data_IF_814400483938
#
_entry.id   IF_814400483938
#
_cell.length_a   1.000
_cell.length_b   1.000
_cell.length_c   1.000
_cell.angle_alpha   90.00
_cell.angle_beta   90.00
_cell.angle_gamma   90.00
#
_symmetry.space_group_name_H-M   'P 1'
#
loop_
_entity.id
_entity.type
_entity.pdbx_description
1 polymer ?
#
# COMPACT_ATOMS: atom_id res chain seq x y z
N UNK A 1 -1.80 -9.68 -19.46
CA UNK A 1 -0.53 -8.73 -19.52
C UNK A 1 -0.71 -8.43 -17.77
N UNK A 2 0.47 -8.59 -17.14
CA UNK A 2 0.75 -8.20 -15.83
C UNK A 2 0.65 -6.96 -15.59
N UNK A 3 -0.11 -6.32 -14.65
CA UNK A 3 -0.40 -4.97 -13.90
C UNK A 3 -0.08 -4.62 -12.69
N UNK A 4 0.41 -4.03 -11.94
CA UNK A 4 0.53 -3.64 -10.49
C UNK A 4 0.24 -1.82 -10.26
N UNK A 5 -0.68 -2.02 -9.44
CA UNK A 5 -1.24 -0.94 -8.67
C UNK A 5 -0.61 -0.71 -7.56
N UNK A 6 0.07 0.69 -7.19
CA UNK A 6 0.70 1.61 -6.03
C UNK A 6 -0.26 2.13 -5.79
N UNK A 7 -0.69 2.46 -4.58
CA UNK A 7 -0.83 3.80 -3.55
C UNK A 7 0.38 4.27 -3.03
N UNK A 8 0.41 5.80 -3.67
CA UNK A 8 1.49 6.64 -3.67
C UNK A 8 0.93 8.15 -3.93
N UNK A 9 1.42 8.89 -3.41
CA UNK A 9 1.53 10.34 -3.38
C UNK A 9 2.75 10.78 -4.57
N UNK A 10 3.54 9.60 -4.48
CA UNK A 10 5.19 9.71 -5.18
C UNK A 10 5.08 9.46 -6.72
N UNK A 11 5.40 10.37 -7.61
CA UNK A 11 5.35 10.44 -9.14
C UNK A 11 6.91 10.92 -10.01
N UNK A 12 6.74 10.10 -10.97
CA UNK A 12 7.98 10.15 -11.89
C UNK A 12 9.12 9.64 -10.90
N UNK A 13 10.36 10.05 -11.29
CA UNK A 13 11.37 9.57 -10.71
C UNK A 13 11.78 9.72 -9.71
N UNK A 14 10.97 10.27 -8.73
CA UNK A 14 10.62 10.31 -6.92
C UNK A 14 10.28 8.81 -6.74
N UNK A 15 9.16 8.65 -7.32
CA UNK A 15 8.21 6.58 -7.30
C UNK A 15 9.09 5.74 -8.19
N UNK A 16 9.98 6.06 -8.66
CA UNK A 16 10.91 5.19 -9.35
C UNK A 16 12.06 4.97 -8.53
N UNK A 17 12.80 5.43 -8.04
CA UNK A 17 13.67 5.78 -6.90
C UNK A 17 13.08 4.81 -5.68
N UNK A 18 12.25 5.44 -5.19
CA UNK A 18 11.66 4.37 -4.18
C UNK A 18 11.55 2.86 -4.34
N UNK A 19 11.10 2.84 -5.26
CA UNK A 19 11.10 1.58 -5.25
C UNK A 19 12.70 0.42 -5.07
N UNK A 20 11.95 -0.73 -4.47
CA UNK A 20 13.37 -1.85 -4.29
C UNK A 20 13.85 -2.15 -5.63
N UNK A 21 15.34 -2.58 -5.54
CA UNK A 21 16.20 -2.83 -7.17
C UNK A 21 15.66 -4.10 -7.54
N UNK A 22 14.72 -5.02 -6.79
CA UNK A 22 14.54 -6.52 -6.90
C UNK A 22 12.90 -6.27 -7.73
N UNK A 23 12.35 -5.19 -7.03
CA UNK A 23 11.24 -4.62 -8.05
C UNK A 23 10.95 -4.36 -8.75
N UNK A 24 11.90 -2.99 -9.22
CA UNK A 24 12.63 -2.22 -10.49
C UNK A 24 13.05 -3.39 -11.73
N UNK A 25 13.60 -4.03 -11.18
CA UNK A 25 14.65 -5.41 -12.08
C UNK A 25 12.96 -6.20 -12.58
N UNK A 26 12.10 -6.59 -11.69
CA UNK A 26 10.79 -7.36 -12.05
C UNK A 26 10.18 -6.30 -13.25
N UNK A 27 10.04 -5.25 -12.82
CA UNK A 27 8.73 -4.36 -13.67
C UNK A 27 9.44 -4.38 -14.96
N UNK A 28 10.97 -4.29 -14.98
CA UNK A 28 11.87 -4.14 -16.29
C UNK A 28 11.45 -5.87 -17.63
N UNK A 29 11.79 -6.70 -16.39
CA UNK A 29 12.04 -7.64 -16.73
C UNK A 29 10.76 -8.41 -17.67
N UNK A 30 10.11 -8.16 -16.77
CA UNK A 30 8.52 -8.96 -17.12
C UNK A 30 7.53 -7.63 -18.08
N UNK A 31 7.48 -6.57 -18.07
CA UNK A 31 7.42 -5.55 -19.27
C UNK A 31 5.99 -5.23 -18.37
N UNK A 32 6.04 -5.16 -16.76
CA UNK A 32 4.65 -4.98 -15.90
C UNK A 32 4.81 -3.46 -16.26
N UNK A 33 2.80 -3.60 -16.08
CA UNK A 33 2.12 -1.77 -16.23
C UNK A 33 2.05 -1.55 -14.72
N UNK A 34 2.60 -0.26 -15.02
CA UNK A 34 2.40 -0.04 -13.50
C UNK A 34 1.53 1.26 -13.38
N UNK A 35 0.67 1.37 -12.69
CA UNK A 35 -0.50 2.35 -12.50
C UNK A 35 -0.37 3.05 -10.92
N UNK A 36 -0.54 4.05 -10.70
CA UNK A 36 -0.73 4.64 -9.21
C UNK A 36 -2.19 5.73 -9.01
N UNK A 37 -1.99 5.64 -7.95
CA UNK A 37 -3.49 6.19 -7.21
C UNK A 37 -3.04 7.26 -5.83
N UNK A 38 -3.36 8.40 -5.56
CA UNK A 38 -3.37 8.88 -4.16
C UNK A 38 -4.45 8.55 -3.20
N UNK A 39 -4.62 7.51 -3.41
CA UNK A 39 -5.51 6.63 -2.37
C UNK A 39 -6.04 7.89 -1.16
N UNK A 40 -4.67 7.58 -0.50
CA UNK A 40 -4.99 8.21 1.25
C UNK A 40 -4.96 9.99 0.78
N UNK A 41 -4.88 10.87 -0.34
CA UNK A 41 -5.17 12.22 -0.52
C UNK A 41 -6.62 12.07 -0.67
N UNK A 42 -7.11 10.97 -1.91
CA UNK A 42 -8.65 11.14 -2.31
C UNK A 42 -9.45 11.03 -0.36
N UNK A 43 -9.04 9.74 -0.09
CA UNK A 43 -9.55 9.88 1.13
C UNK A 43 -9.55 10.76 1.96
N UNK A 44 -8.78 11.58 2.36
CA UNK A 44 -8.67 13.24 3.41
C UNK A 44 -9.12 13.77 2.63
N UNK A 45 -9.44 14.08 1.35
CA UNK A 45 -10.37 15.17 0.45
C UNK A 45 -11.70 15.08 0.81
N UNK A 46 -12.26 13.69 0.98
CA UNK A 46 -13.85 12.76 0.96
C UNK A 46 -14.44 13.00 2.32
N UNK A 47 -13.01 13.01 3.72
CA UNK A 47 -13.43 12.93 5.20
C UNK A 47 -13.62 11.71 5.24
N UNK A 48 -13.04 10.67 4.96
CA UNK A 48 -12.64 8.78 5.12
C UNK A 48 -12.09 8.35 6.01
N UNK A 49 -11.44 9.41 7.14
CA UNK A 49 -10.76 9.05 8.13
C UNK A 49 -9.43 7.90 7.70
N UNK A 50 -8.56 8.81 6.77
CA UNK A 50 -7.59 7.49 5.77
C UNK A 50 -7.93 5.95 5.66
N UNK A 51 -9.04 5.81 5.32
CA UNK A 51 -9.86 4.38 4.22
C UNK A 51 -9.43 4.41 3.01
N UNK A 52 -8.26 4.33 2.46
CA UNK A 52 -8.00 4.00 0.81
C UNK A 52 -9.11 3.03 0.46
N UNK A 53 -9.45 2.22 1.03
CA UNK A 53 -10.03 1.09 0.60
C UNK A 53 -10.90 1.16 -1.09
N UNK A 54 -11.83 2.55 -0.75
CA UNK A 54 -12.67 2.82 -1.82
C UNK A 54 -12.11 3.45 -3.18
N UNK A 55 -11.09 4.53 -3.39
CA UNK A 55 -9.94 4.66 -4.48
C UNK A 55 -9.99 3.57 -4.60
N UNK A 56 -8.97 2.66 -4.16
CA UNK A 56 -8.22 1.21 -4.00
C UNK A 56 -8.84 0.23 -5.08
N UNK A 57 -10.16 -0.21 -4.33
CA UNK A 57 -11.13 -0.43 -5.00
C UNK A 57 -11.74 -0.62 -6.46
N UNK A 58 -12.36 1.07 -6.59
CA UNK A 58 -12.42 1.94 -7.90
C UNK A 58 -11.38 1.51 -8.92
N UNK A 59 -9.94 1.70 -8.73
CA UNK A 59 -8.92 2.05 -9.58
C UNK A 59 -8.75 0.33 -9.48
N UNK A 60 -8.21 -0.56 -8.85
CA UNK A 60 -8.72 -2.44 -9.32
C UNK A 60 -9.44 -2.62 -10.15
N UNK A 61 -11.09 -2.24 -9.91
CA UNK A 61 -12.16 -2.97 -10.81
C UNK A 61 -12.23 -2.21 -12.13
N UNK A 62 -11.95 -0.94 -11.83
CA UNK A 62 -11.75 0.20 -13.38
C UNK A 62 -10.72 -0.44 -14.53
N UNK A 63 -9.15 -1.30 -13.78
CA UNK A 63 -8.05 -1.34 -14.17
C UNK A 63 -8.21 -3.20 -14.91
N UNK A 64 -9.10 -3.54 -13.76
CA UNK A 64 -9.39 -5.23 -14.15
C UNK A 64 -10.90 -5.50 -15.27
N UNK A 65 -11.32 -4.29 -15.62
CA UNK A 65 -11.98 -4.46 -16.47
C UNK A 65 -11.89 -4.61 -18.13
N UNK A 66 -12.53 -5.28 -18.63
CA UNK A 66 -12.26 -6.18 -19.76
C UNK A 66 -12.07 -4.72 -21.18
N UNK A 67 -12.99 -3.26 -20.93
CA UNK A 67 -13.75 -2.64 -21.76
C UNK A 67 -12.78 -1.35 -20.77
N UNK A 68 -11.55 -0.54 -21.58
CA UNK A 68 -12.00 0.98 -20.50
C UNK A 68 -12.54 2.32 -21.66
N UNK A 69 -13.55 1.74 -22.67
CA UNK A 69 -14.67 2.99 -23.05
C UNK A 69 -15.07 3.77 -22.07
N UNK A 70 -15.53 4.67 -22.14
CA UNK A 70 -16.52 5.73 -21.41
C UNK A 70 -17.39 5.41 -20.49
N UNK A 71 -18.01 4.77 -21.67
CA UNK A 71 -19.68 4.48 -21.98
C UNK A 71 -19.27 2.43 -20.27
N UNK A 72 -18.82 1.88 -20.34
CA UNK A 72 -18.22 0.87 -20.08
C UNK A 72 -17.60 1.00 -18.67
N UNK A 73 -16.79 1.86 -18.26
CA UNK A 73 -16.34 2.61 -16.69
C UNK A 73 -17.31 3.75 -16.50
N UNK A 74 -18.14 3.75 -16.80
CA UNK A 74 -19.58 4.38 -15.96
C UNK A 74 -20.25 3.51 -15.66
N UNK A 75 -20.77 2.13 -16.49
CA UNK A 75 -21.32 1.18 -15.73
C UNK A 75 -20.81 0.62 -15.21
N UNK A 76 -19.67 0.34 -14.69
CA UNK A 76 -18.81 0.06 -13.41
C UNK A 76 -18.81 0.83 -12.08
N UNK A 77 -19.06 2.49 -12.64
CA UNK A 77 -18.83 3.43 -11.39
C UNK A 77 -20.46 2.88 -10.58
N UNK A 78 -21.10 2.81 -11.98
CA UNK A 78 -22.65 3.12 -10.98
C UNK A 78 -22.84 1.46 -10.59
N UNK A 79 -22.24 0.35 -10.66
CA UNK A 79 -22.11 -0.74 -9.75
C UNK A 79 -21.40 -0.52 -8.49
N UNK A 80 -20.40 -0.13 -8.60
CA UNK A 80 -19.65 0.23 -7.33
C UNK A 80 -20.07 1.20 -6.62
N UNK A 81 -21.20 2.08 -6.93
CA UNK A 81 -21.85 3.47 -5.70
C UNK A 81 -23.11 2.07 -5.87
N UNK A 82 -23.73 1.44 -6.15
CA UNK A 82 -24.89 0.27 -5.63
C UNK A 82 -24.64 -0.28 -4.71
N UNK A 83 -23.68 -1.23 -5.17
CA UNK A 83 -22.66 -1.76 -3.76
C UNK A 83 -22.40 -1.53 -2.76
N UNK A 84 -21.80 0.18 -2.75
CA UNK A 84 -21.19 1.01 -1.83
C UNK A 84 -22.45 1.44 -0.74
N UNK A 85 -23.67 1.89 -1.58
CA UNK A 85 -24.75 2.19 -0.65
C UNK A 85 -25.02 0.74 -0.01
N UNK A 86 -25.39 -0.32 -0.61
CA UNK A 86 -25.59 -1.60 0.04
C UNK A 86 -24.86 -1.95 1.22
N UNK A 87 -23.85 -1.99 1.01
CA UNK A 87 -22.70 -1.83 2.45
C UNK A 87 -22.79 -1.13 3.42
N UNK A 88 -23.34 0.11 3.35
CA UNK A 88 -23.44 1.55 4.15
C UNK A 88 -24.94 1.29 4.96
N UNK A 89 -25.89 0.51 4.29
CA UNK A 89 -27.22 0.42 4.85
C UNK A 89 -27.25 0.54 6.36
N UNK A 90 -27.79 1.43 6.96
CA UNK A 90 -28.11 2.15 8.06
C UNK A 90 -27.25 2.77 8.82
N UNK A 91 -26.10 3.46 7.72
CA UNK A 91 -24.97 4.37 8.04
C UNK A 91 -25.64 5.83 8.13
N UNK A 92 -25.11 6.92 8.67
CA UNK A 92 -25.20 8.07 8.00
C UNK A 92 -25.22 8.52 6.62
N UNK A 93 -26.43 9.26 6.25
CA UNK A 93 -26.59 9.60 4.72
C UNK A 93 -25.07 10.34 4.38
N UNK A 94 -24.26 11.68 5.02
CA UNK A 94 -23.63 12.20 4.81
C UNK A 94 -21.85 11.28 4.68
N UNK A 95 -22.20 9.92 4.93
CA UNK A 95 -20.74 9.16 5.01
C UNK A 95 -21.21 8.14 3.64
N UNK A 96 -22.52 7.89 3.48
CA UNK A 96 -22.46 7.20 1.92
C UNK A 96 -22.08 8.33 0.47
N UNK A 97 -22.82 9.70 1.22
CA UNK A 97 -22.75 10.42 0.01
C UNK A 97 -21.12 10.88 -0.09
N UNK A 98 -20.18 11.10 0.74
CA UNK A 98 -18.56 10.99 0.64
C UNK A 98 -17.95 9.83 0.00
N UNK A 99 -18.60 8.64 0.66
CA UNK A 99 -18.17 7.39 -0.30
C UNK A 99 -18.40 7.72 -1.67
N UNK A 100 -19.49 7.72 -1.79
CA UNK A 100 -20.19 8.09 -3.39
C UNK A 100 -19.25 9.24 -4.07
N UNK A 101 -19.15 10.43 -3.50
CA UNK A 101 -18.00 11.23 -4.48
C UNK A 101 -16.53 10.60 -4.60
N UNK A 102 -16.10 10.17 -3.32
CA UNK A 102 -14.71 9.37 -3.49
C UNK A 102 -14.66 8.02 -4.54
N UNK A 103 -15.80 7.49 -5.19
CA UNK A 103 -16.13 6.99 -6.26
C UNK A 103 -15.84 7.36 -7.37
N UNK A 104 -16.53 8.62 -7.22
CA UNK A 104 -16.33 9.30 -9.06
C UNK A 104 -15.45 10.32 -9.11
N UNK A 105 -14.56 10.69 -7.98
CA UNK A 105 -13.23 11.54 -8.29
C UNK A 105 -11.96 9.91 -8.16
N UNK A 106 -12.24 9.02 -7.79
CA UNK A 106 -11.11 7.90 -7.99
C UNK A 106 -11.27 7.44 -9.27
N UNK A 107 -12.40 7.73 -10.04
CA UNK A 107 -11.69 6.91 -11.65
C UNK A 107 -11.15 8.18 -12.12
N UNK A 108 -11.05 9.12 -11.89
CA UNK A 108 -9.84 10.25 -12.81
C UNK A 108 -8.87 10.45 -12.14
N UNK A 109 -8.37 9.84 -11.05
CA UNK A 109 -7.15 10.09 -10.41
C UNK A 109 -6.07 8.98 -10.60
N UNK A 110 -6.61 8.02 -11.47
CA UNK A 110 -5.47 7.02 -12.07
C UNK A 110 -4.51 7.40 -13.02
N UNK A 111 -3.58 7.21 -12.46
CA UNK A 111 -2.08 7.26 -13.35
C UNK A 111 -1.73 6.37 -13.99
N UNK A 112 -1.93 6.10 -15.08
CA UNK A 112 -1.24 4.83 -16.21
C UNK A 112 0.24 4.96 -16.63
N UNK A 113 1.16 6.35 -16.45
CA UNK A 113 2.68 6.61 -17.19
C UNK A 113 2.86 7.06 -15.64
N UNK A 114 2.90 6.52 -14.32
CA UNK A 114 3.07 7.39 -13.54
C UNK A 114 5.10 7.71 -13.38
N UNK A 115 5.74 7.21 -14.64
CA UNK A 115 7.34 7.50 -14.83
C UNK A 115 7.81 6.93 -15.69
N UNK A 116 9.19 7.16 -16.48
CA UNK A 116 10.06 6.85 -17.12
C UNK A 116 10.86 5.73 -16.93
N UNK A 117 10.54 4.47 -17.41
CA UNK A 117 11.48 3.14 -16.74
C UNK A 117 13.25 3.87 -17.59
N UNK A 118 14.07 4.24 -16.41
CA UNK A 118 15.66 4.32 -17.11
C UNK A 118 16.26 3.47 -16.83
N UNK A 119 16.97 3.12 -18.30
CA UNK A 119 18.23 1.61 -18.16
C UNK A 119 19.29 1.92 -16.66
N UNK A 120 19.61 2.96 -16.80
CA UNK A 120 20.36 3.31 -15.46
C UNK A 120 19.64 2.88 -14.15
N UNK A 121 19.58 1.53 -13.87
CA UNK A 121 18.95 1.37 -12.41
C UNK A 121 20.32 2.26 -11.37
N UNK A 122 20.00 2.94 -11.06
CA UNK A 122 20.85 3.97 -9.88
C UNK A 122 20.58 2.65 -8.40
N UNK A 123 21.50 2.48 -7.93
CA UNK A 123 21.80 1.60 -6.85
C UNK A 123 21.89 2.48 -5.43
N UNK A 124 20.38 3.68 -5.76
CA UNK A 124 20.24 4.23 -4.12
C UNK A 124 19.13 3.51 -3.69
N UNK A 125 19.73 2.86 -2.68
CA UNK A 125 18.93 1.82 -2.17
C UNK A 125 18.78 2.90 -1.13
N UNK A 126 17.17 3.06 -0.73
CA UNK A 126 17.26 3.26 0.91
C UNK A 126 17.25 1.63 1.06
N UNK A 127 18.52 1.69 1.43
CA UNK A 127 18.98 0.41 2.40
C UNK A 127 18.41 0.45 4.05
N UNK A 128 17.19 0.08 4.18
CA UNK A 128 17.15 -0.46 5.29
C UNK A 128 17.66 -1.68 5.12
N UNK A 129 18.41 -1.81 6.08
CA UNK A 129 20.09 -2.60 5.63
C UNK A 129 19.10 -3.95 6.05
N UNK A 130 18.89 -4.75 4.77
CA UNK A 130 18.62 -6.18 4.76
C UNK A 130 19.33 -6.98 5.77
N UNK A 131 19.35 -7.22 6.83
CA UNK A 131 20.49 -7.74 7.53
C UNK A 131 20.37 -9.21 6.84
N UNK A 132 21.54 -9.65 5.93
CA UNK A 132 22.10 -10.88 5.37
C UNK A 132 21.82 -12.06 6.23
N UNK A 133 20.78 -12.16 5.30
CA UNK A 133 19.95 -13.29 6.35
C UNK A 133 19.30 -12.86 7.66
N UNK A 134 18.10 -13.09 8.20
CA UNK A 134 17.58 -13.33 9.61
C UNK A 134 18.38 -14.16 10.48
N UNK A 135 18.99 -13.53 11.36
CA UNK A 135 19.85 -14.52 12.00
C UNK A 135 19.71 -15.24 13.12
N UNK A 136 18.21 -14.83 13.34
CA UNK A 136 17.13 -16.07 14.39
C UNK A 136 16.09 -16.38 13.54
N UNK A 137 15.66 -17.40 13.95
CA UNK A 137 13.87 -18.15 13.63
C UNK A 137 13.00 -17.23 13.92
N UNK A 138 12.88 -16.16 14.79
CA UNK A 138 12.35 -14.99 14.92
C UNK A 138 12.04 -13.65 14.04
N UNK A 139 13.34 -13.80 13.23
CA UNK A 139 13.75 -12.97 12.50
C UNK A 139 13.33 -13.01 10.85
N UNK A 140 13.33 -14.42 10.85
CA UNK A 140 13.01 -15.47 9.28
C UNK A 140 11.18 -14.91 9.46
N UNK A 141 10.43 -15.12 11.05
CA UNK A 141 9.04 -15.09 10.99
C UNK A 141 8.87 -13.62 10.22
N UNK A 142 9.16 -12.70 11.31
CA UNK A 142 9.38 -11.15 11.16
C UNK A 142 9.20 -10.85 9.38
N UNK A 143 10.58 -11.41 8.90
CA UNK A 143 10.48 -11.65 7.11
C UNK A 143 9.69 -11.85 6.13
N UNK A 144 8.46 -12.45 7.05
CA UNK A 144 7.35 -13.25 6.27
C UNK A 144 7.88 -14.66 5.53
N UNK A 145 9.65 -14.86 5.71
CA UNK A 145 9.97 -16.21 5.52
C UNK A 145 10.27 -17.35 6.04
N UNK A 146 8.53 -17.54 6.93
CA UNK A 146 8.37 -18.56 7.83
C UNK A 146 8.09 -20.03 6.79
N UNK A 147 7.52 -20.23 6.03
CA UNK A 147 7.40 -21.26 4.83
C UNK A 147 8.71 -21.63 4.58
N UNK A 148 9.91 -21.02 4.20
CA UNK A 148 11.51 -21.75 3.98
C UNK A 148 12.12 -22.28 4.97
N UNK A 149 11.57 -22.28 6.43
CA UNK A 149 12.05 -22.94 7.30
C UNK A 149 11.99 -24.67 7.45
N UNK A 150 13.10 -25.25 7.63
CA UNK A 150 12.23 -26.78 7.96
C UNK A 150 11.92 -26.71 9.09
N UNK A 151 11.54 -27.79 9.42
CA UNK A 151 10.05 -28.21 10.98
C UNK A 151 11.73 -28.72 12.08
N UNK A 152 12.99 -28.49 11.66
CA UNK A 152 14.35 -28.88 12.22
C UNK A 152 14.55 -27.16 13.05
N UNK A 153 14.18 -26.51 12.39
CA UNK A 153 14.26 -24.62 13.17
C UNK A 153 13.41 -24.51 14.19
N UNK A 154 12.60 -25.43 14.50
CA UNK A 154 12.01 -25.09 15.33
C UNK A 154 11.78 -25.56 16.61
N UNK A 155 11.77 -25.27 17.86
CA UNK A 155 11.91 -25.95 19.55
C UNK A 155 10.74 -27.07 19.30
N UNK A 156 11.88 -28.20 19.86
CA UNK A 156 10.46 -28.88 19.65
C UNK A 156 9.10 -29.62 20.91
N UNK A 157 9.74 -28.39 21.75
CA UNK A 157 8.84 -28.52 23.25
C UNK A 157 8.63 -27.22 23.28
N UNK A 158 8.33 -26.03 22.20
CA UNK A 158 7.76 -24.67 21.95
C UNK A 158 7.89 -24.01 22.75
N UNK A 159 9.27 -24.00 23.03
CA UNK A 159 9.63 -22.67 24.21
C UNK A 159 10.31 -21.44 23.11
N UNK A 160 9.90 -20.31 23.25
CA UNK A 160 10.00 -19.68 22.46
C UNK A 160 11.20 -18.47 23.99
N UNK A 161 12.10 -18.11 22.80
CA UNK A 161 12.98 -16.44 23.36
C UNK A 161 11.99 -15.46 23.67
N UNK A 162 12.28 -14.96 24.92
CA UNK A 162 11.57 -13.16 25.42
C UNK A 162 11.95 -11.99 24.69
N UNK A 163 11.34 -10.94 24.96
CA UNK A 163 11.97 -9.65 24.38
C UNK A 163 11.59 -9.91 23.11
N UNK A 164 11.83 -10.62 22.12
CA UNK A 164 11.30 -10.47 20.71
C UNK A 164 10.48 -9.56 20.30
N UNK A 165 9.42 -8.87 20.47
CA UNK A 165 9.10 -7.21 20.17
C UNK A 165 9.96 -6.13 20.01
N UNK A 166 11.06 -6.50 20.52
CA UNK A 166 12.18 -5.50 20.62
C UNK A 166 12.49 -5.11 18.81
N UNK A 167 12.88 -6.58 18.35
CA UNK A 167 12.87 -6.94 16.92
C UNK A 167 11.81 -6.22 15.73
N UNK A 168 11.01 -6.11 16.08
CA UNK A 168 9.87 -5.87 14.95
C UNK A 168 9.76 -4.63 14.57
N UNK A 169 10.41 -3.51 15.66
CA UNK A 169 10.02 -2.12 14.89
C UNK A 169 9.74 -1.50 14.08
N UNK A 170 8.33 -1.72 13.84
CA UNK A 170 6.93 -1.74 12.94
C UNK A 170 7.29 -0.75 12.40
N UNK A 171 7.22 0.77 13.17
CA UNK A 171 6.71 1.96 12.73
C UNK A 171 6.12 2.14 12.47
N UNK A 172 4.66 1.75 12.81
CA UNK A 172 2.90 2.09 12.08
C UNK A 172 2.32 3.32 12.38
N UNK A 173 3.25 4.14 13.21
CA UNK A 173 2.75 5.07 14.00
C UNK A 173 2.30 6.42 12.68
N UNK A 174 0.94 7.22 12.42
CA UNK A 174 0.89 8.18 11.43
C UNK A 174 1.53 9.36 12.19
N UNK A 175 1.62 9.21 13.58
CA UNK A 175 2.28 10.66 14.66
C UNK A 175 2.99 10.20 14.99
N UNK A 176 4.00 10.65 15.87
CA UNK A 176 4.51 10.67 16.79
C UNK A 176 4.87 12.18 17.75
N UNK A 177 4.45 11.70 18.96
CA UNK A 177 4.85 12.43 19.78
C UNK A 177 6.35 13.24 19.82
N UNK A 178 6.19 14.71 20.01
CA UNK A 178 7.57 15.23 19.57
C UNK A 178 7.62 15.82 21.10
N UNK A 179 8.89 15.23 22.08
CA UNK A 179 8.98 15.92 23.57
C UNK A 179 9.49 17.29 23.60
N UNK A 180 8.47 18.20 24.22
CA UNK A 180 8.97 19.57 24.72
C UNK A 180 9.69 19.69 26.09
N UNK A 181 11.07 20.00 25.95
CA UNK A 181 12.12 20.04 27.05
C UNK A 181 10.98 21.01 28.32
N UNK A 182 11.21 22.45 27.53
CA UNK A 182 10.91 23.17 28.39
C UNK A 182 9.10 23.36 29.21
N UNK A 183 8.24 22.16 28.65
CA UNK A 183 6.86 21.35 29.32
C UNK A 183 7.49 19.99 30.27
N UNK A 184 8.23 20.10 30.36
CA UNK A 184 8.76 18.56 31.02
C UNK A 184 9.10 18.54 32.46
N UNK A 185 7.92 18.01 33.14
CA UNK A 185 7.97 18.07 34.44
C UNK A 185 8.63 16.79 34.91
N UNK A 186 9.56 15.89 34.08
CA UNK A 186 9.90 15.02 34.85
C UNK A 186 8.96 13.92 35.41
N UNK A 187 7.79 13.77 34.65
CA UNK A 187 6.94 12.46 35.31
C UNK A 187 6.77 11.54 34.60
#
# INVERSE_FOLDING_TARGET
RALLLINTSLTGQALWNSLPFALQSTIQAKQIKVVTIDADKLSAQHQLKNKASVAMQVAATLLLSPSQEPSQQRATLLVLQAMCKTQLQGKPDALIERNLACIEAAAHEINDSPFTITAQTSQTSFAIKERSQPGSLVEWLLAGKGGNLPVSAYPADGIWPTNTSSLEKRDISEQLPVWDPDLCTQC
#
